data_IF_869064591038
#
_entry.id   IF_869064591038
#
_cell.length_a   1.000
_cell.length_b   1.000
_cell.length_c   1.000
_cell.angle_alpha   90.00
_cell.angle_beta   90.00
_cell.angle_gamma   90.00
#
_symmetry.space_group_name_H-M   'P 1'
#
loop_
_entity.id
_entity.type
_entity.pdbx_description
1 polymer ?
#
# COMPACT_ATOMS: atom_id res chain seq x y z
N UNK A 1 -22.59 30.49 -16.82
CA UNK A 1 -22.69 29.38 -15.76
C UNK A 1 -21.71 28.39 -16.59
N UNK A 2 -20.46 28.33 -15.78
CA UNK A 2 -19.26 27.49 -16.05
C UNK A 2 -19.36 26.22 -15.93
N UNK A 3 -19.74 25.20 -16.94
CA UNK A 3 -19.85 24.05 -16.06
C UNK A 3 -18.63 23.47 -16.03
N UNK A 4 -18.07 23.22 -14.60
CA UNK A 4 -16.95 22.03 -14.63
C UNK A 4 -16.74 20.97 -15.18
N UNK A 5 -16.64 20.58 -16.58
CA UNK A 5 -16.29 19.36 -17.35
C UNK A 5 -15.30 18.63 -16.56
N UNK A 6 -15.99 17.53 -16.19
CA UNK A 6 -14.94 16.90 -15.18
C UNK A 6 -14.16 16.40 -15.69
N UNK A 7 -12.49 16.23 -15.33
CA UNK A 7 -11.61 15.80 -16.42
C UNK A 7 -11.52 14.89 -16.46
N UNK A 8 -11.66 14.06 -17.69
CA UNK A 8 -12.01 12.48 -17.92
C UNK A 8 -11.15 11.91 -17.28
N UNK A 9 -11.62 10.82 -16.28
CA UNK A 9 -10.88 9.58 -15.61
C UNK A 9 -10.07 8.62 -16.63
N UNK A 10 -8.89 8.63 -16.82
CA UNK A 10 -8.63 7.84 -18.15
C UNK A 10 -8.46 5.85 -17.25
N UNK A 11 -9.65 5.46 -17.60
CA UNK A 11 -10.30 4.19 -17.36
C UNK A 11 -9.47 3.34 -17.16
N UNK A 12 -8.35 3.70 -18.48
CA UNK A 12 -6.72 2.65 -19.00
C UNK A 12 -5.67 2.44 -17.79
N UNK A 13 -5.83 3.32 -17.33
CA UNK A 13 -5.01 3.52 -16.02
C UNK A 13 -5.12 2.96 -14.87
N UNK A 14 -6.14 2.91 -14.64
CA UNK A 14 -7.52 2.16 -13.47
C UNK A 14 -7.36 0.34 -13.79
N UNK A 15 -7.32 0.18 -15.18
CA UNK A 15 -7.49 -1.20 -15.47
C UNK A 15 -5.49 -1.79 -15.07
N UNK A 16 -4.80 -1.05 -15.53
CA UNK A 16 -3.38 -1.39 -15.10
C UNK A 16 -3.34 -1.68 -14.01
N UNK A 17 -3.57 -0.56 -12.75
CA UNK A 17 -3.65 -1.02 -11.22
C UNK A 17 -4.12 -2.02 -10.84
N UNK A 18 -5.43 -2.40 -11.65
CA UNK A 18 -6.08 -3.29 -10.89
C UNK A 18 -5.78 -4.56 -10.95
N UNK A 19 -5.05 -4.91 -12.78
CA UNK A 19 -4.17 -5.80 -12.83
C UNK A 19 -2.76 -5.81 -11.92
N UNK A 20 -1.91 -4.85 -11.52
CA UNK A 20 -1.22 -4.85 -10.96
C UNK A 20 -1.55 -5.70 -9.78
N UNK A 21 -2.54 -5.42 -8.81
CA UNK A 21 -2.95 -5.54 -7.58
C UNK A 21 -3.50 -6.92 -7.89
N UNK A 22 -3.84 -7.47 -8.98
CA UNK A 22 -3.92 -8.67 -8.70
C UNK A 22 -2.48 -9.90 -8.77
N UNK A 23 -1.57 -9.15 -9.58
CA UNK A 23 -0.33 -9.84 -9.59
C UNK A 23 0.43 -9.51 -8.20
N UNK A 24 0.14 -8.28 -7.52
CA UNK A 24 0.61 -9.07 -6.38
C UNK A 24 0.17 -9.60 -5.34
N UNK A 25 -0.99 -9.79 -5.28
CA UNK A 25 -1.92 -10.75 -5.11
C UNK A 25 -1.35 -12.20 -4.74
N UNK A 26 -1.16 -12.68 -6.37
CA UNK A 26 -1.03 -13.76 -6.87
C UNK A 26 0.63 -14.03 -6.33
N UNK A 27 1.42 -13.28 -6.17
CA UNK A 27 2.76 -13.01 -5.92
C UNK A 27 3.69 -13.23 -4.23
N UNK A 28 2.36 -13.01 -3.72
CA UNK A 28 1.98 -12.90 -2.10
C UNK A 28 1.79 -14.44 -1.36
N UNK A 29 0.41 -15.21 -2.41
CA UNK A 29 0.70 -16.33 -2.26
C UNK A 29 0.95 -17.81 -2.54
N UNK A 30 1.86 -18.14 -1.85
CA UNK A 30 2.66 -19.15 -2.23
C UNK A 30 2.19 -20.44 -2.56
N UNK A 31 2.55 -21.31 -3.29
CA UNK A 31 2.44 -22.43 -3.71
C UNK A 31 1.62 -22.46 -4.63
N UNK A 32 1.13 -21.50 -5.42
CA UNK A 32 -0.60 -22.00 -6.56
C UNK A 32 0.33 -21.70 -8.17
N UNK A 33 0.37 -22.55 -8.81
CA UNK A 33 1.10 -22.65 -9.99
C UNK A 33 1.25 -21.14 -10.86
N UNK A 34 -0.10 -20.51 -10.43
CA UNK A 34 0.29 -18.93 -10.66
C UNK A 34 1.38 -18.14 -10.36
N UNK A 35 2.34 -18.94 -9.49
CA UNK A 35 3.75 -18.19 -8.84
C UNK A 35 4.71 -17.94 -10.33
N UNK A 36 4.98 -19.36 -10.71
CA UNK A 36 5.49 -19.77 -11.93
C UNK A 36 5.21 -18.59 -13.27
N UNK A 37 3.98 -18.48 -13.26
CA UNK A 37 3.54 -17.45 -14.58
C UNK A 37 3.70 -15.57 -14.01
N UNK A 38 3.43 -15.03 -13.17
CA UNK A 38 3.89 -14.06 -13.05
C UNK A 38 4.89 -12.83 -13.52
N UNK A 39 4.84 -11.94 -13.27
CA UNK A 39 6.05 -11.23 -13.77
C UNK A 39 7.11 -10.91 -12.92
N UNK A 40 7.05 -11.21 -12.01
CA UNK A 40 8.39 -11.40 -11.11
C UNK A 40 8.82 -12.63 -11.61
N UNK A 41 9.04 -13.56 -12.02
CA UNK A 41 9.70 -14.12 -12.96
C UNK A 41 9.88 -14.04 -14.28
N UNK A 42 9.63 -13.04 -14.92
CA UNK A 42 10.21 -12.99 -16.35
C UNK A 42 10.25 -11.18 -16.51
N UNK A 43 10.40 -10.49 -15.92
CA UNK A 43 10.84 -9.30 -15.86
C UNK A 43 11.79 -8.93 -15.07
N UNK A 44 12.43 -7.49 -15.47
CA UNK A 44 13.68 -6.85 -14.43
C UNK A 44 12.74 -5.74 -12.89
N UNK A 45 11.52 -6.12 -13.13
CA UNK A 45 11.10 -5.22 -12.17
C UNK A 45 9.58 -5.45 -11.40
N UNK A 46 9.24 -5.88 -10.40
CA UNK A 46 7.92 -6.74 -9.55
C UNK A 46 7.08 -5.42 -9.87
N UNK A 47 5.50 -6.25 -9.75
CA UNK A 47 4.48 -6.19 -9.90
C UNK A 47 3.96 -4.88 -8.72
N UNK A 48 4.41 -4.82 -7.59
CA UNK A 48 4.90 -3.77 -6.61
C UNK A 48 5.39 -2.45 -6.90
N UNK A 49 6.53 -2.24 -7.97
CA UNK A 49 6.94 -1.22 -8.33
C UNK A 49 5.83 -0.73 -9.72
N UNK A 50 5.20 -1.32 -10.64
CA UNK A 50 4.49 -1.15 -12.30
C UNK A 50 3.25 -0.43 -11.21
N UNK A 51 2.89 -0.67 -10.17
CA UNK A 51 1.83 -0.66 -9.50
C UNK A 51 1.94 0.89 -8.88
N UNK A 52 3.09 1.17 -8.60
CA UNK A 52 3.43 2.64 -7.87
C UNK A 52 3.60 3.44 -8.89
N UNK A 53 4.82 2.87 -9.83
CA UNK A 53 4.73 3.83 -11.66
C UNK A 53 3.46 4.57 -11.71
N UNK A 54 2.80 3.56 -12.28
CA UNK A 54 1.17 3.74 -12.90
C UNK A 54 0.66 4.51 -11.87
N UNK A 55 0.35 4.30 -10.49
CA UNK A 55 -0.02 5.30 -9.67
C UNK A 55 -0.08 6.43 -9.40
N UNK A 56 1.62 6.92 -9.66
CA UNK A 56 2.07 8.14 -9.35
C UNK A 56 1.87 9.30 -10.25
N UNK A 57 1.69 8.30 -12.04
CA UNK A 57 1.31 9.05 -13.27
C UNK A 57 -0.14 9.27 -13.06
N UNK A 58 -1.04 8.65 -12.02
CA UNK A 58 -2.13 8.48 -11.85
C UNK A 58 -2.76 9.89 -11.28
N UNK A 59 -1.67 10.25 -9.90
CA UNK A 59 -1.82 11.16 -9.48
C UNK A 59 -1.21 12.87 -9.84
N UNK A 60 -0.15 11.92 -10.90
CA UNK A 60 0.08 13.28 -11.21
C UNK A 60 -0.66 14.15 -12.74
N UNK A 61 -1.44 13.34 -13.28
CA UNK A 61 -2.86 13.37 -14.23
C UNK A 61 -3.65 14.51 -13.04
N UNK A 62 -3.95 13.48 -12.08
CA UNK A 62 -5.71 14.15 -11.28
C UNK A 62 -5.59 15.57 -10.47
N UNK A 63 -3.62 15.54 -10.33
CA UNK A 63 -3.59 16.80 -9.24
C UNK A 63 -2.95 17.88 -9.84
N UNK A 64 -1.95 17.69 -11.14
CA UNK A 64 -0.81 18.18 -12.19
C UNK A 64 -1.39 19.56 -12.47
N UNK A 65 -2.43 19.19 -13.47
CA UNK A 65 -3.23 19.98 -14.17
C UNK A 65 -3.99 21.02 -13.62
N UNK A 66 -3.78 20.71 -12.43
CA UNK A 66 -4.75 21.64 -11.33
C UNK A 66 -4.21 23.00 -10.52
N UNK A 67 -2.60 22.30 -10.59
CA UNK A 67 -1.99 23.25 -9.54
C UNK A 67 -1.56 24.26 -10.07
N UNK A 68 -2.22 25.45 -9.97
CA UNK A 68 -2.10 26.61 -10.92
C UNK A 68 -1.85 27.80 -9.74
N UNK A 69 -1.37 28.94 -9.81
CA UNK A 69 -1.80 30.09 -9.35
C UNK A 69 -2.87 30.39 -8.39
N UNK A 70 -3.16 30.12 -7.49
CA UNK A 70 -4.30 30.60 -6.74
C UNK A 70 -4.83 29.59 -5.86
N UNK A 71 -4.97 28.17 -6.52
CA UNK A 71 -5.28 26.67 -6.03
C UNK A 71 -4.34 25.64 -5.64
N UNK A 72 -2.94 26.02 -5.44
CA UNK A 72 -1.86 25.18 -5.31
C UNK A 72 -2.22 24.46 -3.30
N UNK A 73 -2.75 25.44 -2.47
CA UNK A 73 -2.83 25.33 -1.14
C UNK A 73 -4.48 24.32 -1.04
N UNK A 74 -5.13 24.62 -1.57
CA UNK A 74 -6.33 23.46 -1.92
C UNK A 74 -6.21 22.29 -2.25
N UNK A 75 -5.32 22.67 -3.40
CA UNK A 75 -5.06 20.70 -4.55
C UNK A 75 -3.90 20.28 -3.29
N UNK A 76 -2.41 20.99 -2.21
CA UNK A 76 -2.22 20.48 -1.39
C UNK A 76 -2.90 19.91 -0.07
N UNK A 77 -3.68 20.18 0.13
CA UNK A 77 -4.32 19.69 1.15
C UNK A 77 -5.54 18.23 0.40
N UNK A 78 -5.90 18.48 -0.10
CA UNK A 78 -6.49 17.46 -0.84
C UNK A 78 -5.68 16.08 -0.86
N UNK A 79 -4.02 16.19 -1.43
CA UNK A 79 -3.46 15.11 -1.37
C UNK A 79 -2.87 14.79 -0.18
N UNK A 80 -2.57 15.70 0.57
CA UNK A 80 -2.25 15.29 2.04
C UNK A 80 -3.61 14.49 3.02
N UNK A 81 -4.90 15.15 3.04
CA UNK A 81 -5.84 14.49 3.10
C UNK A 81 -5.94 12.84 2.78
N UNK A 82 -5.71 12.63 1.63
CA UNK A 82 -5.92 11.33 0.54
C UNK A 82 -4.54 10.20 1.60
N UNK A 83 -3.41 11.15 1.89
CA UNK A 83 -2.53 10.57 2.20
C UNK A 83 -2.49 10.12 4.10
N UNK A 84 -3.21 11.04 4.56
CA UNK A 84 -3.54 10.85 6.03
C UNK A 84 -5.17 9.77 5.89
N UNK A 85 -5.95 9.38 4.90
CA UNK A 85 -6.05 8.50 5.02
C UNK A 85 -5.75 7.06 4.79
N UNK A 86 -4.36 6.79 3.48
CA UNK A 86 -3.74 6.27 3.69
C UNK A 86 -2.85 5.82 4.84
N UNK A 87 -2.58 6.91 5.23
CA UNK A 87 -1.67 6.13 6.82
C UNK A 87 -2.36 6.04 7.58
N UNK A 88 -3.80 6.08 8.05
CA UNK A 88 -4.19 5.67 9.58
C UNK A 88 -4.74 4.34 8.46
N UNK A 89 -5.21 3.72 7.27
CA UNK A 89 -5.39 2.65 6.63
C UNK A 89 -3.90 1.86 6.95
N UNK A 90 -2.95 2.18 6.58
CA UNK A 90 -2.03 1.14 6.76
C UNK A 90 -2.37 0.66 8.52
N UNK A 91 -2.13 1.82 9.32
CA UNK A 91 -2.19 1.70 10.90
C UNK A 91 -2.72 0.42 10.87
N UNK A 92 -4.30 1.11 10.91
CA UNK A 92 -5.60 -0.15 11.38
C UNK A 92 -5.15 -1.77 10.39
N UNK A 93 -4.87 -1.86 9.02
CA UNK A 93 -4.46 -3.17 8.42
C UNK A 93 -3.60 -3.99 9.33
N UNK A 94 -2.01 -2.95 9.64
CA UNK A 94 -0.94 -3.43 10.38
C UNK A 94 -1.66 -3.78 11.78
N UNK A 95 -2.58 -3.40 12.86
CA UNK A 95 -3.38 -3.58 13.80
C UNK A 95 -4.25 -5.00 13.95
N UNK A 96 -5.03 -4.67 12.43
CA UNK A 96 -6.04 -6.12 12.32
C UNK A 96 -5.03 -7.13 12.12
N UNK A 97 -3.81 -7.25 11.21
CA UNK A 97 -2.77 -8.70 11.08
C UNK A 97 -2.22 -8.62 11.98
N UNK A 98 -1.81 -8.04 13.16
CA UNK A 98 -0.86 -8.47 14.52
C UNK A 98 -2.31 -8.90 15.35
N UNK A 99 -3.32 -8.88 15.41
CA UNK A 99 -4.90 -9.28 15.86
C UNK A 99 -4.81 -10.29 15.22
N UNK A 100 -5.20 -10.77 14.19
CA UNK A 100 -5.60 -12.14 13.38
C UNK A 100 -4.47 -12.98 13.57
N UNK A 101 -3.32 -12.90 13.72
CA UNK A 101 -1.93 -13.35 13.77
C UNK A 101 -2.10 -14.28 15.73
N UNK A 102 -1.99 -13.40 16.01
CA UNK A 102 -2.25 -13.51 17.59
C UNK A 102 -3.29 -14.27 18.31
N UNK A 103 -4.58 -14.10 17.52
CA UNK A 103 -5.65 -14.98 18.22
C UNK A 103 -5.52 -16.22 17.51
N UNK A 104 -4.96 -16.14 15.85
CA UNK A 104 -4.86 -17.72 15.73
C UNK A 104 -3.76 -18.50 16.53
N UNK A 105 -2.78 -17.73 16.66
CA UNK A 105 -1.09 -18.43 17.61
C UNK A 105 -1.88 -19.00 19.01
N UNK A 106 -3.22 -18.13 19.44
CA UNK A 106 -3.04 -18.51 20.69
C UNK A 106 -4.80 -19.88 20.37
N UNK A 107 -4.93 -19.74 19.36
CA UNK A 107 -6.27 -20.28 19.39
C UNK A 107 -6.13 -22.21 19.19
N UNK A 108 -4.95 -21.86 18.04
CA UNK A 108 -4.48 -23.37 17.26
C UNK A 108 -3.15 -23.81 18.59
N UNK A 109 -2.60 -23.12 19.75
CA UNK A 109 -1.24 -23.61 20.25
C UNK A 109 -0.39 -23.38 19.37
N UNK A 110 -0.06 -22.76 18.12
CA UNK A 110 0.89 -22.26 17.32
C UNK A 110 1.38 -21.06 17.40
N UNK A 111 2.70 -21.05 18.32
CA UNK A 111 3.68 -19.93 18.32
C UNK A 111 4.10 -19.48 17.16
N UNK A 112 4.69 -20.45 16.22
CA UNK A 112 5.42 -20.35 15.00
C UNK A 112 4.62 -19.33 14.16
N UNK A 113 3.32 -19.42 14.53
CA UNK A 113 2.37 -18.23 13.79
C UNK A 113 3.28 -16.88 13.60
N UNK A 114 3.75 -16.55 14.55
CA UNK A 114 4.18 -15.37 15.10
C UNK A 114 5.31 -14.62 14.69
N UNK A 115 5.91 -16.24 14.09
CA UNK A 115 7.29 -15.76 13.56
C UNK A 115 7.25 -15.56 12.21
N UNK A 116 5.72 -15.81 11.26
CA UNK A 116 5.41 -15.71 9.78
C UNK A 116 6.00 -14.26 9.20
N UNK A 117 5.17 -13.40 10.28
CA UNK A 117 4.67 -12.26 10.19
C UNK A 117 6.50 -11.07 10.60
N UNK A 118 7.28 -11.46 10.70
CA UNK A 118 8.60 -10.72 11.21
C UNK A 118 8.05 -9.98 12.94
N UNK A 119 7.25 -10.65 13.59
CA UNK A 119 6.85 -9.74 14.70
C UNK A 119 7.60 -9.64 15.80
N UNK A 120 9.01 -10.44 15.57
CA UNK A 120 10.03 -10.68 16.54
C UNK A 120 10.59 -9.38 17.11
N UNK A 121 10.61 -8.35 16.20
CA UNK A 121 11.25 -6.91 16.70
C UNK A 121 9.87 -6.16 18.23
N UNK A 122 8.91 -6.82 17.71
CA UNK A 122 7.46 -6.37 18.23
C UNK A 122 7.88 -6.75 19.69
N UNK A 123 8.32 -8.43 19.94
CA UNK A 123 8.21 -8.95 20.99
C UNK A 123 9.87 -8.69 21.37
N UNK A 124 10.57 -8.33 20.99
CA UNK A 124 12.31 -7.92 21.67
C UNK A 124 12.19 -6.50 22.25
N UNK A 125 11.54 -5.74 21.39
CA UNK A 125 11.53 -3.74 21.54
C UNK A 125 10.95 -3.72 21.34
N UNK A 126 9.55 -3.93 22.17
CA UNK A 126 8.27 -3.03 21.76
C UNK A 126 8.14 -1.47 21.48
N UNK A 127 8.99 -1.09 22.73
CA UNK A 127 8.62 0.72 22.41
C UNK A 127 8.76 1.09 20.65
N UNK A 128 10.87 0.38 20.24
CA UNK A 128 11.34 0.46 19.35
C UNK A 128 10.33 0.39 17.81
N UNK A 129 9.67 -0.72 18.19
CA UNK A 129 8.52 -1.34 17.01
C UNK A 129 7.23 0.02 17.27
N UNK A 130 6.81 0.10 18.19
CA UNK A 130 5.74 1.43 18.16
C UNK A 130 5.94 2.36 17.64
N UNK A 131 7.10 2.86 17.89
CA UNK A 131 7.89 3.92 17.37
C UNK A 131 7.89 3.76 15.51
N UNK A 132 8.50 2.74 14.88
CA UNK A 132 8.77 2.38 13.55
C UNK A 132 7.56 2.07 13.20
N UNK A 133 6.16 1.52 14.15
CA UNK A 133 5.14 1.55 13.29
C UNK A 133 4.21 3.07 12.81
N UNK A 134 4.47 3.79 14.34
CA UNK A 134 3.69 5.30 13.81
C UNK A 134 4.66 6.05 12.56
N UNK A 135 5.66 5.82 12.77
CA UNK A 135 6.66 6.25 12.26
C UNK A 135 6.82 5.95 10.37
N UNK A 136 6.12 4.39 10.32
CA UNK A 136 6.34 3.92 8.74
C UNK A 136 7.43 3.16 8.79
N UNK A 137 8.88 3.50 9.55
CA UNK A 137 9.84 2.83 9.59
C UNK A 137 9.85 1.55 9.90
N UNK A 138 8.84 1.10 10.01
CA UNK A 138 8.79 -0.46 10.62
C UNK A 138 7.75 -0.78 9.71
N UNK A 139 7.46 -2.19 9.16
CA UNK A 139 6.57 -2.51 8.65
C UNK A 139 6.30 -3.92 8.51
N UNK A 140 5.59 -4.40 9.15
CA UNK A 140 5.26 -5.77 9.04
C UNK A 140 5.22 -6.71 8.11
N UNK A 141 5.75 -7.94 7.63
CA UNK A 141 5.66 -8.56 6.39
C UNK A 141 4.59 -8.47 5.98
N UNK A 142 4.45 -8.60 4.58
CA UNK A 142 2.92 -8.20 3.61
C UNK A 142 2.44 -6.85 3.65
N UNK A 143 2.84 -6.06 4.79
CA UNK A 143 1.94 -4.88 4.59
C UNK A 143 2.62 -3.36 4.14
N UNK A 144 3.92 -3.71 3.47
CA UNK A 144 4.46 -2.29 2.74
C UNK A 144 3.96 -1.74 1.87
N UNK A 145 2.96 -2.02 1.01
CA UNK A 145 2.60 -1.12 -0.04
C UNK A 145 1.99 -0.18 -0.36
N UNK A 146 1.10 -0.07 1.49
CA UNK A 146 0.29 1.20 1.12
C UNK A 146 0.96 2.49 2.04
N UNK A 147 2.02 2.07 2.72
CA UNK A 147 3.18 3.46 3.02
C UNK A 147 3.69 3.40 2.41
N UNK A 148 4.24 2.73 1.31
CA UNK A 148 5.07 3.11 0.53
C UNK A 148 4.31 4.25 -1.12
N UNK A 149 3.27 3.70 -0.78
CA UNK A 149 1.69 4.33 -1.75
C UNK A 149 1.46 5.89 -1.27
N UNK A 150 1.65 6.43 0.33
CA UNK A 150 1.16 7.58 0.72
C UNK A 150 2.71 8.18 0.56
N UNK A 151 3.69 7.59 0.75
CA UNK A 151 5.34 8.69 0.03
C UNK A 151 4.18 9.32 -0.97
N UNK A 152 4.33 8.58 -2.33
CA UNK A 152 4.49 9.33 -3.29
C UNK A 152 3.12 9.72 -4.03
N UNK A 153 2.70 10.34 -2.95
CA UNK A 153 1.14 10.94 -3.43
C UNK A 153 1.22 12.54 -2.48
#
# INVERSE_FOLDING_TARGET
MTGNVPAQRDTRIDVFRALALLTIFVNHVPGTIFEYVTHKNLGFSDSAEAFVLISGIAVGLAYGLKFQQGNRLLISLKAWRRAGVLYITHVMTTVATLAIFSAAALHFSRPDLLKLINIQMIIEDTPEALLGIAALGHQIGYNNILSMYAVVL
#
